data_IF_388754799270
#
_entry.id   IF_388754799270
#
_cell.length_a   1.000
_cell.length_b   1.000
_cell.length_c   1.000
_cell.angle_alpha   90.00
_cell.angle_beta   90.00
_cell.angle_gamma   90.00
#
_symmetry.space_group_name_H-M   'P 1'
#
loop_
_entity.id
_entity.type
_entity.pdbx_description
1 polymer ?
#
# COMPACT_ATOMS: atom_id res chain seq x y z
N UNK A 1 -61.73 16.90 -5.10
CA UNK A 1 -61.32 16.02 -5.18
C UNK A 1 -59.50 15.32 -5.17
N UNK A 2 -58.92 16.13 -4.21
CA UNK A 2 -58.32 15.45 -3.16
C UNK A 2 -57.12 14.48 -3.49
N UNK A 3 -56.02 14.93 -3.14
CA UNK A 3 -55.45 15.42 -1.63
C UNK A 3 -53.94 15.31 -1.88
N UNK A 4 -53.20 16.09 -0.82
CA UNK A 4 -52.74 15.82 0.08
C UNK A 4 -50.95 15.63 -0.83
N UNK A 5 -50.02 16.65 -1.26
CA UNK A 5 -48.73 16.79 -0.88
C UNK A 5 -48.14 16.33 0.56
N UNK A 6 -47.20 15.05 0.24
CA UNK A 6 -46.09 14.95 1.90
C UNK A 6 -45.36 15.89 1.68
N UNK A 7 -44.66 16.79 2.04
CA UNK A 7 -43.24 17.56 2.40
C UNK A 7 -42.37 16.88 3.03
N UNK A 8 -41.80 16.21 2.49
CA UNK A 8 -40.81 15.56 2.96
C UNK A 8 -39.57 16.52 3.86
N UNK A 9 -39.36 16.20 4.77
CA UNK A 9 -38.59 17.35 5.83
C UNK A 9 -37.29 16.81 5.58
N UNK A 10 -36.21 17.79 5.01
CA UNK A 10 -34.48 16.51 4.83
C UNK A 10 -34.63 17.55 6.45
N UNK A 11 -34.34 16.46 7.16
CA UNK A 11 -33.39 16.16 8.33
C UNK A 11 -31.70 16.81 7.84
N UNK A 12 -30.93 18.02 8.16
CA UNK A 12 -29.76 17.94 7.86
C UNK A 12 -28.78 17.36 8.92
N UNK A 13 -28.07 16.64 8.91
CA UNK A 13 -27.47 15.32 10.21
C UNK A 13 -26.50 17.32 10.34
N UNK A 14 -25.92 17.82 11.36
CA UNK A 14 -25.01 18.66 11.71
C UNK A 14 -24.08 17.40 12.26
N UNK A 15 -22.94 17.62 11.60
CA UNK A 15 -21.59 17.16 11.71
C UNK A 15 -21.18 17.92 13.13
N UNK A 16 -20.01 16.48 13.49
CA UNK A 16 -19.95 16.52 14.83
C UNK A 16 -19.46 17.44 15.29
N UNK A 17 -18.48 18.70 14.46
CA UNK A 17 -18.00 20.02 14.99
C UNK A 17 -19.33 20.57 15.42
N UNK A 18 -20.27 20.80 15.15
CA UNK A 18 -21.64 21.75 15.94
C UNK A 18 -21.78 21.50 17.21
N UNK A 19 -22.04 19.73 17.51
CA UNK A 19 -22.17 19.58 18.76
C UNK A 19 -21.04 19.45 20.01
N UNK A 20 -19.48 20.12 19.71
CA UNK A 20 -18.84 20.17 20.23
C UNK A 20 -18.88 21.86 20.68
N UNK A 21 -19.07 22.70 19.93
CA UNK A 21 -19.71 24.66 20.23
C UNK A 21 -20.68 24.23 20.60
N UNK A 22 -21.59 23.50 20.52
CA UNK A 22 -23.01 23.61 21.54
C UNK A 22 -22.81 23.48 22.93
N UNK A 23 -22.36 22.34 23.16
CA UNK A 23 -21.47 21.47 24.37
C UNK A 23 -20.79 22.43 25.24
N UNK A 24 -19.42 22.75 24.58
CA UNK A 24 -18.96 24.48 25.22
C UNK A 24 -19.65 25.46 25.56
N UNK A 25 -20.51 25.89 24.65
CA UNK A 25 -21.69 27.03 25.07
C UNK A 25 -22.17 26.72 25.92
N UNK A 26 -22.97 25.77 26.39
CA UNK A 26 -23.77 24.93 27.52
C UNK A 26 -23.09 24.80 28.45
N UNK A 27 -21.85 24.36 28.33
CA UNK A 27 -20.72 24.61 29.99
C UNK A 27 -20.64 25.96 30.16
N UNK A 28 -20.44 26.87 29.79
CA UNK A 28 -20.41 28.51 29.84
C UNK A 28 -21.54 28.91 30.26
N UNK A 29 -22.69 28.89 29.70
CA UNK A 29 -23.79 29.38 30.25
C UNK A 29 -24.12 28.57 31.49
N UNK A 30 -24.39 27.43 31.73
CA UNK A 30 -24.44 26.84 33.23
C UNK A 30 -23.10 27.11 34.47
N UNK A 31 -21.68 27.64 33.72
CA UNK A 31 -20.86 27.84 34.60
C UNK A 31 -21.01 29.21 35.32
N UNK A 32 -22.02 30.12 34.43
CA UNK A 32 -22.46 31.54 34.33
C UNK A 32 -23.52 31.67 35.92
N UNK A 33 -24.33 31.14 35.40
CA UNK A 33 -25.55 30.56 36.45
C UNK A 33 -25.29 30.66 37.04
N UNK A 34 -23.86 28.85 37.50
CA UNK A 34 -23.95 29.03 39.15
C UNK A 34 -23.38 29.75 39.54
N UNK A 35 -22.66 30.31 38.83
CA UNK A 35 -21.44 31.99 39.62
C UNK A 35 -22.64 32.95 39.64
N UNK A 36 -24.05 32.91 39.25
CA UNK A 36 -24.87 34.02 40.03
C UNK A 36 -25.70 33.54 40.84
N UNK A 37 -26.15 32.15 40.88
CA UNK A 37 -26.75 31.43 41.93
C UNK A 37 -26.03 31.64 42.93
N UNK A 38 -24.34 31.40 43.35
CA UNK A 38 -23.59 31.62 43.82
C UNK A 38 -23.20 33.23 44.92
N UNK A 39 -23.55 34.10 43.73
CA UNK A 39 -23.65 35.46 44.35
C UNK A 39 -24.98 36.12 44.86
N UNK A 40 -25.90 35.48 44.80
CA UNK A 40 -27.40 35.81 45.13
C UNK A 40 -27.43 34.52 46.38
N UNK A 41 -27.13 33.71 46.82
CA UNK A 41 -26.68 32.75 47.77
C UNK A 41 -25.91 33.73 49.07
N UNK A 42 -25.12 34.52 48.54
CA UNK A 42 -24.03 35.01 49.20
C UNK A 42 -24.39 36.27 49.49
N UNK A 43 -25.56 36.81 49.13
CA UNK A 43 -26.36 38.45 49.05
C UNK A 43 -27.29 38.00 49.86
N UNK A 44 -27.71 36.87 50.48
CA UNK A 44 -28.74 36.57 51.39
C UNK A 44 -28.36 35.61 52.44
N UNK A 45 -27.28 35.80 52.33
CA UNK A 45 -26.58 35.57 53.92
C UNK A 45 -26.06 36.41 54.68
N UNK A 46 -26.26 37.34 54.62
CA UNK A 46 -25.61 38.91 55.30
C UNK A 46 -26.97 39.25 55.80
N UNK A 47 -28.22 38.99 55.52
CA UNK A 47 -29.73 39.58 56.07
C UNK A 47 -29.83 38.99 57.17
N UNK A 48 -29.75 37.48 57.56
CA UNK A 48 -30.03 36.97 59.07
C UNK A 48 -28.82 36.16 59.80
N UNK A 49 -28.51 37.73 60.70
CA UNK A 49 -27.71 37.63 61.68
C UNK A 49 -28.49 37.86 62.89
N UNK A 50 -28.82 36.76 63.81
CA UNK A 50 -29.37 36.47 65.06
C UNK A 50 -30.01 35.78 65.29
N UNK A 51 -28.97 34.33 65.79
CA UNK A 51 -28.77 34.05 67.08
C UNK A 51 -27.67 32.75 67.46
N UNK A 52 -26.90 33.29 68.15
CA UNK A 52 -25.50 32.25 68.64
C UNK A 52 -26.42 30.67 69.25
N UNK A 53 -26.70 29.45 68.79
CA UNK A 53 -26.40 28.37 69.25
C UNK A 53 -25.17 27.70 69.30
N UNK A 54 -24.45 27.57 70.41
CA UNK A 54 -23.28 26.59 70.28
C UNK A 54 -23.95 25.24 70.32
N UNK A 55 -23.01 24.63 68.97
CA UNK A 55 -22.62 23.32 68.75
C UNK A 55 -21.54 23.42 68.09
N UNK A 56 -20.16 23.44 68.78
CA UNK A 56 -19.22 22.97 68.77
C UNK A 56 -19.18 21.66 67.76
N UNK A 57 -19.15 21.63 66.44
CA UNK A 57 -18.83 20.19 66.14
C UNK A 57 -17.34 20.22 65.41
N UNK A 58 -16.52 19.64 66.38
CA UNK A 58 -14.95 20.08 66.50
C UNK A 58 -14.91 19.14 65.41
N UNK A 59 -14.02 19.58 64.03
CA UNK A 59 -13.69 19.25 63.26
C UNK A 59 -12.49 18.40 63.18
N UNK A 60 -13.04 17.02 62.93
CA UNK A 60 -12.34 15.50 62.93
C UNK A 60 -10.80 16.32 63.18
N UNK A 61 -10.36 16.06 64.03
CA UNK A 61 -8.91 15.69 64.27
C UNK A 61 -7.96 16.04 63.21
N UNK A 62 -8.28 14.83 61.89
CA UNK A 62 -7.56 14.52 60.64
C UNK A 62 -8.05 16.01 59.69
N UNK A 63 -8.94 16.69 59.36
CA UNK A 63 -9.02 17.45 58.90
C UNK A 63 -8.06 18.69 58.97
N UNK A 64 -8.05 18.99 60.58
CA UNK A 64 -7.38 20.21 61.35
C UNK A 64 -5.80 19.91 61.40
N UNK A 65 -5.33 18.76 60.98
CA UNK A 65 -3.95 18.31 60.99
C UNK A 65 -4.02 18.64 58.83
N UNK A 66 -4.17 18.00 58.11
CA UNK A 66 -4.60 18.07 56.97
C UNK A 66 -4.24 19.63 56.46
N UNK A 67 -5.10 20.72 57.12
CA UNK A 67 -5.05 21.73 57.14
C UNK A 67 -3.77 22.59 57.51
N UNK A 68 -3.17 22.36 58.18
CA UNK A 68 -1.84 22.91 58.96
C UNK A 68 -0.36 22.22 57.67
N UNK A 69 -0.51 21.26 57.35
CA UNK A 69 0.50 20.55 56.70
C UNK A 69 0.19 20.62 55.11
N UNK A 70 -0.61 21.23 54.35
CA UNK A 70 -0.91 21.43 52.90
C UNK A 70 -1.07 23.08 52.72
N UNK A 71 -0.04 23.62 51.91
CA UNK A 71 0.05 24.74 51.80
C UNK A 71 -1.19 24.88 50.92
N UNK A 72 -2.28 26.03 50.68
CA UNK A 72 -2.82 26.22 50.22
C UNK A 72 -2.88 26.14 48.07
N UNK A 73 -1.94 26.02 47.87
CA UNK A 73 -1.42 25.74 46.38
C UNK A 73 -1.64 23.63 46.26
N UNK A 74 -1.36 23.15 47.18
CA UNK A 74 -1.25 21.61 47.06
C UNK A 74 -2.66 20.93 46.64
N UNK A 75 -3.66 21.73 47.29
CA UNK A 75 -5.18 21.44 47.10
C UNK A 75 -5.37 21.73 44.91
N UNK A 76 -4.93 22.27 44.60
CA UNK A 76 -5.12 23.01 43.85
C UNK A 76 -4.41 22.21 43.03
N UNK A 77 -2.93 21.89 43.00
CA UNK A 77 -2.23 20.70 42.44
C UNK A 77 -2.51 19.52 42.18
N UNK A 78 -3.25 18.83 43.50
CA UNK A 78 -3.89 17.51 43.53
C UNK A 78 -4.90 17.97 42.56
N UNK A 79 -6.06 18.57 42.57
CA UNK A 79 -6.89 18.93 41.43
C UNK A 79 -6.63 18.74 40.14
N UNK A 80 -5.63 19.91 39.94
CA UNK A 80 -4.93 19.40 38.58
C UNK A 80 -4.77 18.40 38.12
N UNK A 81 -4.20 17.82 38.84
CA UNK A 81 -3.26 16.31 38.59
C UNK A 81 -4.31 15.55 38.35
N UNK A 82 -5.53 15.59 39.10
CA UNK A 82 -6.39 14.45 39.13
C UNK A 82 -7.44 14.97 37.78
N UNK A 83 -7.83 16.07 37.46
CA UNK A 83 -8.16 16.62 36.10
C UNK A 83 -7.21 15.84 35.09
N UNK A 84 -6.34 15.77 34.87
CA UNK A 84 -5.55 15.51 33.82
C UNK A 84 -5.14 14.54 33.92
N UNK A 85 -4.70 13.28 35.18
CA UNK A 85 -5.02 11.74 34.85
C UNK A 85 -6.44 11.27 34.64
N UNK A 86 -7.63 11.72 34.88
CA UNK A 86 -8.85 11.57 34.38
C UNK A 86 -9.16 11.82 33.08
N UNK A 87 -8.57 13.02 32.34
CA UNK A 87 -8.29 13.39 30.94
C UNK A 87 -8.11 12.35 30.38
N UNK A 88 -6.22 11.79 30.80
CA UNK A 88 -5.55 10.79 30.31
C UNK A 88 -6.29 9.70 30.01
N UNK A 89 -6.68 9.24 31.48
CA UNK A 89 -7.32 7.92 31.05
C UNK A 89 -8.36 7.81 30.32
N UNK A 90 -9.22 8.92 30.13
CA UNK A 90 -10.79 9.17 29.25
C UNK A 90 -9.82 8.97 27.82
N UNK A 91 -8.49 9.77 27.47
CA UNK A 91 -8.14 10.00 26.09
C UNK A 91 -7.54 8.11 25.48
N UNK A 92 -7.30 7.80 26.31
CA UNK A 92 -6.36 6.47 26.34
C UNK A 92 -7.87 4.88 26.13
N UNK A 93 -8.50 4.93 27.26
CA UNK A 93 -9.82 4.04 27.42
C UNK A 93 -10.43 4.90 26.50
N UNK A 94 -10.87 5.76 25.95
CA UNK A 94 -12.01 6.03 25.05
C UNK A 94 -11.50 5.59 23.40
N UNK A 95 -10.45 5.51 23.04
CA UNK A 95 -9.61 5.32 21.85
C UNK A 95 -9.77 6.49 21.18
N UNK A 96 -9.52 7.68 21.73
CA UNK A 96 -9.16 8.89 21.10
C UNK A 96 -7.78 9.19 21.10
N UNK A 97 -6.92 8.73 20.94
CA UNK A 97 -5.25 8.57 21.24
C UNK A 97 -4.61 9.33 19.96
N UNK A 98 -5.44 8.73 19.01
CA UNK A 98 -5.64 9.11 17.16
C UNK A 98 -5.89 10.43 16.85
N UNK A 99 -7.58 10.53 17.74
CA UNK A 99 -7.37 12.16 17.42
C UNK A 99 -6.89 13.40 18.13
N UNK A 100 -6.71 12.80 19.73
CA UNK A 100 -5.69 13.64 20.09
C UNK A 100 -4.59 14.02 19.50
N UNK A 101 -3.58 12.79 19.40
CA UNK A 101 -2.17 13.09 18.87
C UNK A 101 -2.67 14.03 17.28
N UNK A 102 -3.43 14.11 16.68
CA UNK A 102 -3.52 14.37 15.38
C UNK A 102 -3.90 16.22 15.58
N UNK A 103 -4.98 16.13 16.88
CA UNK A 103 -5.47 17.56 17.15
C UNK A 103 -3.89 18.50 17.92
N UNK A 104 -2.93 17.67 18.52
CA UNK A 104 -1.69 18.44 19.01
C UNK A 104 -0.77 18.40 18.11
N UNK A 105 -0.54 17.69 17.10
CA UNK A 105 0.03 17.89 15.57
C UNK A 105 -0.51 19.31 15.13
N UNK A 106 -1.68 18.99 14.84
CA UNK A 106 -1.94 20.20 13.93
C UNK A 106 -2.01 21.90 14.72
N UNK A 107 -2.01 21.74 15.46
CA UNK A 107 -2.04 22.55 16.79
C UNK A 107 -0.05 23.13 16.59
N UNK A 108 0.47 22.51 16.33
CA UNK A 108 1.72 22.40 16.75
C UNK A 108 2.35 22.87 14.92
N UNK A 109 1.86 22.60 13.73
CA UNK A 109 1.88 22.58 12.77
C UNK A 109 1.35 23.99 12.29
N UNK A 110 0.50 24.55 13.18
CA UNK A 110 -0.25 26.30 12.79
C UNK A 110 0.62 27.17 13.41
N UNK A 111 1.07 26.58 14.61
CA UNK A 111 2.08 27.89 14.94
C UNK A 111 3.57 28.11 14.29
N UNK A 112 4.01 26.97 13.81
CA UNK A 112 5.29 26.92 13.43
C UNK A 112 4.86 27.39 11.96
N UNK A 113 3.78 27.19 11.02
CA UNK A 113 3.15 27.80 9.91
C UNK A 113 2.84 29.54 10.07
N UNK A 114 2.45 29.92 11.15
CA UNK A 114 2.24 31.24 11.80
C UNK A 114 3.85 32.35 11.80
N UNK A 115 4.67 30.88 11.87
CA UNK A 115 5.94 31.47 12.29
C UNK A 115 6.87 31.55 10.90
N UNK A 116 6.15 30.92 9.87
CA UNK A 116 6.90 30.97 8.46
C UNK A 116 7.59 29.57 8.07
N UNK A 117 6.76 28.79 8.62
CA UNK A 117 7.41 27.79 8.18
C UNK A 117 6.15 26.57 7.15
N UNK A 118 5.27 27.49 7.22
CA UNK A 118 4.48 26.96 5.84
C UNK A 118 4.98 26.24 4.66
N UNK A 119 4.77 24.98 3.84
CA UNK A 119 5.29 24.74 2.95
C UNK A 119 4.40 25.38 1.91
N UNK A 120 5.23 25.96 0.93
CA UNK A 120 4.09 26.77 0.21
C UNK A 120 4.89 26.75 -1.55
N UNK A 121 5.70 25.66 -1.44
CA UNK A 121 6.32 24.82 -2.64
C UNK A 121 6.34 23.73 -2.20
N UNK A 122 6.08 22.57 -3.49
CA UNK A 122 6.29 21.19 -3.59
C UNK A 122 7.14 20.98 -5.02
N UNK A 123 8.11 21.11 -4.53
CA UNK A 123 8.75 20.19 -6.16
C UNK A 123 9.15 18.53 -6.22
N UNK A 124 8.04 17.84 -7.09
CA UNK A 124 8.88 16.55 -6.87
C UNK A 124 8.81 15.86 -8.32
N UNK A 125 10.34 15.49 -8.37
CA UNK A 125 10.84 15.14 -9.39
C UNK A 125 11.20 13.35 -9.81
N UNK A 126 10.88 12.82 -10.88
CA UNK A 126 11.31 11.31 -10.75
C UNK A 126 9.51 10.81 -11.43
N UNK A 127 9.06 11.75 -11.46
CA UNK A 127 7.45 10.90 -11.71
C UNK A 127 6.66 10.85 -13.36
N UNK A 128 6.44 9.64 -13.56
CA UNK A 128 6.20 9.50 -14.23
C UNK A 128 4.78 8.82 -14.47
N UNK A 129 4.27 7.62 -13.43
CA UNK A 129 2.56 7.35 -13.22
C UNK A 129 1.90 8.09 -12.66
N UNK A 130 2.61 7.97 -11.31
CA UNK A 130 2.15 8.78 -10.47
C UNK A 130 1.72 10.09 -9.90
N UNK A 131 0.47 10.62 -9.95
CA UNK A 131 0.31 12.38 -9.74
C UNK A 131 0.74 12.84 -8.59
N UNK A 132 0.99 14.53 -8.44
CA UNK A 132 1.49 15.08 -7.62
C UNK A 132 0.58 14.87 -6.53
N UNK A 133 -0.60 14.52 -6.25
CA UNK A 133 -1.42 14.87 -5.44
C UNK A 133 -1.59 13.21 -4.41
N UNK A 134 -1.08 12.02 -5.05
CA UNK A 134 -0.97 10.95 -5.03
C UNK A 134 -0.09 10.72 -4.45
N UNK A 135 1.20 11.12 -4.43
CA UNK A 135 2.60 11.14 -4.00
C UNK A 135 2.26 11.97 -2.30
N UNK A 136 1.83 13.06 -2.69
CA UNK A 136 1.89 13.90 -1.27
C UNK A 136 0.48 13.24 -0.44
N UNK A 137 -0.43 12.44 -1.05
CA UNK A 137 -1.28 12.03 -0.25
C UNK A 137 -0.77 10.23 0.18
N UNK A 138 0.36 9.66 0.05
CA UNK A 138 0.87 8.60 0.21
C UNK A 138 1.74 9.25 1.08
N UNK A 139 2.71 10.36 1.25
CA UNK A 139 3.46 11.13 2.04
C UNK A 139 2.96 11.37 3.27
N UNK A 140 1.42 11.63 3.17
CA UNK A 140 0.79 11.78 4.53
C UNK A 140 1.26 13.84 4.32
N UNK A 141 1.39 13.64 3.20
CA UNK A 141 1.86 16.00 3.52
C UNK A 141 0.44 16.59 3.21
N UNK A 142 -0.16 17.61 3.45
CA UNK A 142 -1.48 18.23 3.26
C UNK A 142 -1.43 19.88 3.62
N UNK A 143 -2.34 20.44 3.32
CA UNK A 143 -2.41 22.01 3.41
C UNK A 143 -1.68 22.36 4.80
N UNK A 144 -2.16 21.62 5.69
CA UNK A 144 -1.82 21.53 7.15
C UNK A 144 -0.34 21.26 8.08
N UNK A 145 0.47 20.78 7.09
CA UNK A 145 1.89 20.18 7.40
C UNK A 145 2.48 21.17 7.73
N UNK A 146 3.31 21.53 8.64
CA UNK A 146 5.05 22.48 8.56
C UNK A 146 6.01 21.74 8.47
N UNK A 147 6.95 22.82 7.32
CA UNK A 147 8.24 21.82 7.11
C UNK A 147 9.75 22.02 8.01
N UNK A 148 9.03 22.86 9.31
CA UNK A 148 9.78 22.76 10.35
C UNK A 148 9.36 20.95 11.42
N UNK A 149 8.31 20.62 11.57
CA UNK A 149 7.88 19.47 12.36
C UNK A 149 7.40 18.00 11.22
N UNK A 150 7.83 18.11 9.84
CA UNK A 150 7.56 17.35 8.92
C UNK A 150 8.59 16.51 9.33
N UNK A 151 8.40 15.10 9.71
CA UNK A 151 9.30 14.28 9.16
C UNK A 151 9.76 13.46 8.32
N UNK A 152 11.04 13.71 7.50
CA UNK A 152 11.52 13.64 6.00
C UNK A 152 11.30 11.69 6.40
N UNK A 153 11.86 11.53 7.34
CA UNK A 153 12.11 9.60 7.14
C UNK A 153 10.47 9.41 7.02
N UNK A 154 10.02 9.49 8.26
CA UNK A 154 8.36 8.75 7.89
C UNK A 154 7.67 9.21 6.81
N UNK A 155 7.85 10.60 6.29
CA UNK A 155 7.35 10.62 4.42
C UNK A 155 8.02 9.81 3.78
N UNK A 156 9.32 9.81 4.02
CA UNK A 156 10.08 8.22 2.89
C UNK A 156 9.80 7.18 3.22
N UNK A 157 9.17 6.55 4.29
CA UNK A 157 9.13 5.49 4.37
C UNK A 157 7.58 5.13 3.78
N UNK A 158 6.74 6.21 4.26
CA UNK A 158 5.70 5.58 3.57
C UNK A 158 5.67 5.73 1.87
N UNK A 159 6.21 6.16 1.46
CA UNK A 159 6.31 6.67 -0.39
C UNK A 159 6.60 5.28 -0.41
N UNK A 160 8.06 4.59 0.24
CA UNK A 160 8.45 3.33 -0.20
C UNK A 160 7.45 2.31 0.35
N UNK A 161 6.68 2.04 1.17
CA UNK A 161 5.70 1.31 1.14
C UNK A 161 4.86 1.03 -0.31
N UNK A 162 4.62 2.19 -0.59
CA UNK A 162 4.07 2.05 -2.28
C UNK A 162 4.40 1.08 -3.38
N UNK A 163 4.03 -0.06 -3.66
CA UNK A 163 5.08 -0.83 -4.88
C UNK A 163 5.50 -0.27 -5.64
N UNK A 164 4.97 1.01 -6.06
CA UNK A 164 5.59 2.03 -7.53
C UNK A 164 6.74 2.62 -6.81
N UNK A 165 6.60 2.81 -5.65
CA UNK A 165 8.08 3.37 -5.78
C UNK A 165 9.25 2.60 -4.92
N UNK A 166 10.37 2.51 -5.94
CA UNK A 166 11.47 1.89 -5.62
C UNK A 166 12.21 2.74 -4.12
N UNK A 167 12.69 3.92 -4.75
CA UNK A 167 13.21 4.73 -3.79
C UNK A 167 12.57 6.01 -3.63
N UNK A 168 12.99 7.03 -2.38
CA UNK A 168 12.47 8.22 -2.11
C UNK A 168 13.43 9.59 -1.37
N UNK A 169 13.59 10.38 -1.92
CA UNK A 169 14.44 11.27 -1.05
C UNK A 169 13.60 12.40 -1.03
N UNK A 170 13.44 13.21 0.54
CA UNK A 170 13.36 14.23 1.25
C UNK A 170 14.33 15.16 1.71
N UNK A 171 14.03 16.43 0.74
CA UNK A 171 14.67 17.58 1.14
C UNK A 171 13.37 18.61 2.04
N UNK A 172 13.96 19.16 2.94
CA UNK A 172 13.70 20.11 3.66
C UNK A 172 14.09 21.67 2.92
N UNK A 173 13.75 22.20 2.32
CA UNK A 173 14.44 23.58 1.94
C UNK A 173 13.93 24.80 2.34
N UNK A 174 14.61 25.53 3.80
CA UNK A 174 13.74 26.06 4.63
C UNK A 174 13.62 27.92 3.66
N UNK A 175 12.73 28.56 4.29
CA UNK A 175 11.77 28.60 5.08
C UNK A 175 10.42 27.66 4.37
N UNK A 176 10.03 27.10 3.45
CA UNK A 176 8.93 26.93 2.65
C UNK A 176 8.86 25.91 2.05
N UNK A 177 9.82 25.26 0.94
CA UNK A 177 9.79 24.74 -0.11
C UNK A 177 10.40 22.97 0.71
N UNK A 178 9.40 21.74 0.25
CA UNK A 178 9.54 20.93 0.12
C UNK A 178 10.04 19.97 -1.30
N UNK A 179 11.18 19.02 -1.34
CA UNK A 179 11.73 18.74 -2.43
C UNK A 179 11.44 16.96 -2.52
N UNK A 180 10.66 16.70 -3.24
CA UNK A 180 10.27 15.31 -3.35
C UNK A 180 10.92 14.52 -4.31
N UNK A 181 12.50 13.93 -4.63
CA UNK A 181 13.22 13.39 -5.56
C UNK A 181 12.70 11.61 -5.34
N UNK A 182 11.79 11.40 -6.92
CA UNK A 182 10.94 9.72 -6.47
C UNK A 182 12.33 9.00 -7.28
N UNK A 183 12.12 7.60 -7.47
CA UNK A 183 12.18 6.48 -8.16
C UNK A 183 11.46 5.57 -8.34
N UNK A 184 10.59 5.90 -9.69
CA UNK A 184 9.21 5.34 -9.75
C UNK A 184 10.07 4.09 -10.71
N UNK A 185 9.08 2.88 -10.06
CA UNK A 185 9.14 1.69 -10.87
C UNK A 185 8.38 1.96 -12.25
N UNK A 186 8.67 0.84 -12.90
CA UNK A 186 7.86 0.59 -14.37
C UNK A 186 7.82 -0.42 -15.03
N UNK A 187 6.64 -0.77 -14.96
CA UNK A 187 5.83 -2.15 -15.85
C UNK A 187 6.43 -3.00 -16.71
N UNK A 188 7.12 -4.07 -16.07
CA UNK A 188 8.21 -4.70 -16.81
C UNK A 188 7.68 -5.97 -17.26
N UNK A 189 6.65 -6.92 -16.58
CA UNK A 189 6.26 -8.36 -16.83
C UNK A 189 4.72 -8.57 -16.14
N UNK A 190 3.85 -9.79 -16.78
CA UNK A 190 2.86 -10.25 -15.84
C UNK A 190 3.62 -11.46 -15.48
N UNK A 191 2.87 -11.05 -14.03
CA UNK A 191 3.74 -12.93 -13.62
C UNK A 191 2.49 -13.31 -13.01
N UNK A 192 2.39 -14.79 -13.38
CA UNK A 192 1.52 -15.59 -13.10
C UNK A 192 2.09 -16.81 -11.83
N UNK A 193 1.47 -16.75 -11.13
CA UNK A 193 2.01 -17.81 -9.99
C UNK A 193 0.05 -18.28 -9.36
N UNK A 194 0.09 -20.20 -9.10
CA UNK A 194 -0.69 -20.04 -8.35
C UNK A 194 -2.19 -20.16 -8.93
N UNK A 195 -2.37 -19.55 -10.59
CA UNK A 195 -3.60 -19.22 -11.15
C UNK A 195 -3.57 -17.65 -10.91
N UNK A 196 -2.89 -16.92 -10.34
CA UNK A 196 -2.60 -15.46 -9.74
C UNK A 196 -2.03 -14.63 -10.92
N UNK A 197 -2.84 -13.65 -11.35
CA UNK A 197 -1.83 -13.11 -12.48
C UNK A 197 -1.39 -11.42 -12.21
N UNK A 198 -0.56 -11.07 -12.12
CA UNK A 198 0.14 -9.57 -11.54
C UNK A 198 0.84 -8.39 -12.29
N UNK A 199 1.12 -7.90 -12.07
CA UNK A 199 2.02 -6.97 -12.76
C UNK A 199 3.24 -6.72 -11.95
N UNK A 200 4.68 -7.16 -12.83
CA UNK A 200 5.68 -6.93 -11.93
C UNK A 200 6.96 -5.73 -12.54
N UNK A 201 7.58 -5.14 -11.94
CA UNK A 201 8.29 -4.47 -12.28
C UNK A 201 9.71 -5.25 -12.73
N UNK A 202 11.04 -4.62 -12.94
CA UNK A 202 11.87 -4.92 -13.37
C UNK A 202 13.08 -5.72 -12.64
N UNK A 203 12.93 -5.43 -10.92
CA UNK A 203 13.43 -5.79 -9.91
C UNK A 203 12.57 -6.72 -9.02
N UNK A 204 11.56 -7.06 -10.10
CA UNK A 204 10.53 -8.47 -9.15
C UNK A 204 9.44 -8.39 -8.58
N UNK A 205 9.42 -6.50 -8.28
CA UNK A 205 8.48 -6.29 -7.18
C UNK A 205 7.10 -6.20 -7.58
N UNK A 206 6.10 -6.90 -7.05
CA UNK A 206 4.90 -6.80 -7.51
C UNK A 206 3.71 -5.77 -7.61
N UNK A 207 3.38 -4.78 -8.81
CA UNK A 207 3.31 -3.20 -8.59
C UNK A 207 1.44 -3.41 -8.58
N UNK A 208 0.49 -4.36 -9.37
CA UNK A 208 -0.37 -4.37 -8.91
C UNK A 208 -0.65 -6.06 -9.04
N UNK A 209 -1.73 -5.96 -8.11
CA UNK A 209 -2.51 -7.49 -7.61
C UNK A 209 -3.42 -7.98 -9.43
N UNK A 210 -3.60 -6.65 -9.81
CA UNK A 210 -5.09 -7.06 -10.97
C UNK A 210 -4.39 -6.48 -12.03
N UNK A 211 -4.73 -7.22 -12.86
CA UNK A 211 -3.53 -6.17 -14.63
C UNK A 211 -4.87 -5.40 -15.39
N UNK A 212 -4.24 -4.24 -15.48
CA UNK A 212 -5.35 -3.28 -16.57
C UNK A 212 -4.91 -3.73 -18.15
N UNK A 213 -6.34 -3.32 -18.59
CA UNK A 213 -6.11 -3.45 -19.87
C UNK A 213 -4.57 -2.91 -20.44
N UNK A 214 -4.18 -1.71 -20.02
CA UNK A 214 -2.93 -1.32 -20.29
C UNK A 214 -1.64 -2.22 -20.71
N UNK A 215 -1.18 -3.28 -19.43
CA UNK A 215 -0.28 -4.36 -19.43
C UNK A 215 -0.55 -5.21 -19.93
N UNK A 216 -2.07 -5.49 -20.94
CA UNK A 216 -1.76 -6.85 -21.60
C UNK A 216 -0.91 -6.99 -22.74
N UNK A 217 0.28 -5.72 -23.03
CA UNK A 217 1.31 -6.37 -24.18
C UNK A 217 2.55 -6.67 -23.31
N UNK A 218 2.63 -6.81 -22.68
CA UNK A 218 3.62 -7.27 -21.21
C UNK A 218 3.84 -8.53 -21.52
N UNK A 219 4.80 -9.20 -21.41
CA UNK A 219 5.30 -10.70 -21.99
C UNK A 219 5.18 -10.98 -20.94
N UNK A 220 4.40 -12.59 -20.50
CA UNK A 220 3.99 -13.12 -19.48
C UNK A 220 4.97 -14.15 -19.01
N UNK A 221 4.86 -13.85 -18.38
CA UNK A 221 6.17 -14.73 -17.06
C UNK A 221 5.51 -15.53 -15.91
N UNK A 222 5.96 -16.82 -16.23
CA UNK A 222 4.95 -18.10 -15.28
C UNK A 222 5.82 -19.13 -13.88
N UNK A 223 5.46 -19.30 -12.93
CA UNK A 223 5.91 -19.84 -12.05
C UNK A 223 6.66 -19.60 -10.90
N UNK A 224 7.07 -19.61 -9.56
CA UNK A 224 7.36 -19.73 -8.37
C UNK A 224 9.21 -19.31 -8.65
N UNK A 225 9.38 -17.46 -8.24
CA UNK A 225 10.76 -17.34 -8.77
C UNK A 225 11.19 -16.70 -9.50
N UNK A 226 9.83 -17.11 -10.75
CA UNK A 226 10.12 -16.56 -12.01
C UNK A 226 10.16 -14.83 -11.69
N UNK A 227 9.45 -13.90 -11.26
CA UNK A 227 9.63 -12.74 -10.69
C UNK A 227 10.98 -12.34 -10.66
N UNK A 228 12.35 -12.75 -9.92
CA UNK A 228 13.17 -12.32 -9.24
C UNK A 228 14.39 -12.80 -10.75
N UNK A 229 14.11 -13.44 -11.42
CA UNK A 229 14.53 -14.30 -12.69
C UNK A 229 14.18 -13.55 -13.92
N UNK A 230 13.32 -12.95 -14.09
CA UNK A 230 12.12 -12.46 -15.26
C UNK A 230 13.43 -11.21 -16.13
N UNK A 231 14.01 -10.68 -15.79
CA UNK A 231 14.79 -9.34 -16.03
C UNK A 231 15.82 -10.26 -16.87
N UNK A 232 17.11 -11.01 -15.98
CA UNK A 232 17.75 -11.46 -17.27
C UNK A 232 17.22 -12.49 -18.06
N UNK A 233 16.61 -13.00 -17.82
CA UNK A 233 15.93 -14.05 -19.11
C UNK A 233 15.43 -13.34 -20.14
N UNK A 234 13.97 -12.21 -20.40
CA UNK A 234 14.20 -11.63 -21.19
C UNK A 234 14.99 -10.94 -22.14
N UNK A 235 15.94 -10.01 -21.27
CA UNK A 235 16.98 -9.56 -21.69
C UNK A 235 17.87 -10.71 -22.37
N UNK A 236 17.78 -11.81 -22.39
CA UNK A 236 18.72 -12.61 -22.89
C UNK A 236 17.36 -13.35 -24.13
N UNK A 237 16.51 -13.51 -23.91
CA UNK A 237 15.08 -13.81 -25.26
C UNK A 237 15.41 -12.38 -26.25
N UNK A 238 15.87 -11.49 -25.74
CA UNK A 238 15.53 -9.82 -27.01
C UNK A 238 16.86 -10.13 -27.78
N UNK A 239 18.08 -10.70 -27.69
CA UNK A 239 18.51 -10.86 -28.35
C UNK A 239 18.11 -12.25 -29.67
N UNK A 240 17.36 -12.93 -29.70
CA UNK A 240 16.96 -14.02 -30.56
C UNK A 240 15.57 -13.31 -30.69
N UNK A 241 15.09 -12.18 -31.70
CA UNK A 241 13.67 -11.71 -31.81
C UNK A 241 13.03 -12.32 -32.71
N UNK A 242 13.60 -13.27 -33.21
CA UNK A 242 12.43 -14.44 -33.63
C UNK A 242 11.71 -15.66 -32.86
N UNK A 243 12.60 -16.05 -31.90
CA UNK A 243 11.91 -17.03 -30.99
C UNK A 243 11.27 -16.25 -30.47
N UNK A 244 11.40 -14.76 -29.91
CA UNK A 244 10.69 -13.91 -29.06
C UNK A 244 9.39 -13.83 -29.28
N UNK A 245 9.34 -13.55 -30.59
CA UNK A 245 8.24 -13.00 -31.38
C UNK A 245 7.03 -13.62 -31.90
N UNK A 246 7.68 -15.39 -31.70
CA UNK A 246 6.52 -16.43 -31.51
C UNK A 246 6.02 -16.68 -30.12
N UNK A 247 6.95 -16.41 -29.17
CA UNK A 247 6.73 -16.80 -27.52
C UNK A 247 5.90 -16.31 -27.18
N UNK A 248 4.84 -16.98 -26.22
CA UNK A 248 3.30 -16.13 -25.53
C UNK A 248 4.05 -16.26 -24.20
N UNK A 249 4.29 -17.36 -23.72
CA UNK A 249 5.16 -17.06 -22.26
C UNK A 249 6.23 -17.67 -21.83
N UNK A 250 7.14 -17.19 -20.89
CA UNK A 250 8.33 -17.79 -20.36
C UNK A 250 8.00 -18.50 -18.97
N UNK A 251 8.01 -19.48 -18.92
CA UNK A 251 7.92 -20.89 -17.44
C UNK A 251 9.07 -20.66 -16.82
N UNK A 252 9.07 -20.54 -15.70
CA UNK A 252 10.27 -21.12 -14.79
C UNK A 252 9.64 -22.22 -14.27
N UNK A 253 10.23 -23.53 -14.10
CA UNK A 253 10.38 -24.64 -14.05
C UNK A 253 11.39 -25.28 -12.71
N UNK A 254 10.78 -25.38 -11.65
CA UNK A 254 11.31 -25.68 -10.53
C UNK A 254 12.66 -25.33 -10.15
N UNK A 255 12.16 -23.45 -10.10
CA UNK A 255 13.08 -22.41 -9.57
C UNK A 255 14.64 -23.14 -10.28
N UNK A 256 14.59 -23.49 -11.54
CA UNK A 256 15.92 -23.75 -12.20
C UNK A 256 16.03 -23.22 -13.53
N UNK A 257 15.20 -23.60 -14.24
CA UNK A 257 15.33 -23.73 -15.74
C UNK A 257 13.96 -23.04 -16.11
N UNK A 258 14.05 -22.70 -18.15
CA UNK A 258 13.40 -21.97 -18.08
C UNK A 258 12.50 -22.89 -19.59
N UNK A 259 11.26 -22.76 -19.46
CA UNK A 259 10.56 -23.68 -20.67
C UNK A 259 9.84 -22.04 -21.50
N UNK A 260 9.52 -22.34 -23.28
CA UNK A 260 9.08 -21.53 -23.83
C UNK A 260 7.66 -22.20 -24.13
N UNK A 261 6.61 -21.59 -23.66
CA UNK A 261 5.16 -21.81 -24.81
C UNK A 261 5.10 -20.57 -25.71
N UNK A 262 4.98 -21.10 -26.61
CA UNK A 262 4.47 -20.46 -28.22
C UNK A 262 3.26 -20.38 -28.15
N UNK A 263 2.75 -19.27 -29.36
CA UNK A 263 1.33 -18.72 -29.78
C UNK A 263 1.16 -20.23 -29.88
N UNK A 264 1.38 -21.24 -30.94
CA UNK A 264 0.80 -22.09 -31.87
C UNK A 264 0.50 -23.46 -30.56
N UNK A 265 0.90 -23.01 -29.43
CA UNK A 265 1.02 -23.94 -28.42
C UNK A 265 2.30 -25.10 -28.20
N UNK A 266 2.90 -24.98 -29.36
CA UNK A 266 4.32 -25.45 -29.41
C UNK A 266 5.19 -25.54 -27.57
N UNK A 267 5.97 -26.41 -26.59
CA UNK A 267 6.39 -26.25 -25.87
C UNK A 267 7.96 -26.01 -26.49
N UNK A 268 8.84 -25.63 -25.58
CA UNK A 268 9.87 -25.80 -25.89
C UNK A 268 11.01 -25.71 -24.41
N UNK A 269 11.15 -26.92 -23.85
CA UNK A 269 12.16 -27.09 -22.64
C UNK A 269 14.03 -27.07 -23.13
N UNK A 270 13.92 -25.87 -22.66
CA UNK A 270 15.55 -24.88 -21.95
C UNK A 270 16.65 -26.06 -21.59
N UNK A 271 17.35 -26.11 -21.72
CA UNK A 271 18.31 -26.84 -20.66
C UNK A 271 18.86 -25.90 -18.84
N UNK A 272 19.20 -25.67 -18.65
CA UNK A 272 19.57 -25.22 -17.14
C UNK A 272 20.39 -23.99 -17.21
N UNK A 273 21.80 -24.66 -17.77
CA UNK A 273 22.91 -24.19 -18.39
C UNK A 273 23.10 -23.69 -19.85
N UNK A 274 23.72 -23.10 -20.25
CA UNK A 274 24.25 -22.18 -21.71
C UNK A 274 22.81 -21.80 -22.46
N UNK A 275 21.57 -21.08 -21.85
CA UNK A 275 20.47 -21.14 -21.82
C UNK A 275 20.52 -20.47 -23.79
N UNK A 276 21.73 -19.23 -23.61
CA UNK A 276 21.67 -18.53 -24.80
C UNK A 276 22.33 -19.49 -26.04
N UNK A 277 22.93 -20.54 -26.02
CA UNK A 277 23.30 -21.43 -26.69
C UNK A 277 22.08 -22.25 -27.50
N UNK A 278 21.20 -22.70 -26.31
CA UNK A 278 20.09 -23.47 -26.79
C UNK A 278 19.28 -22.27 -27.90
N UNK A 279 18.91 -21.20 -27.24
CA UNK A 279 18.39 -20.60 -28.09
C UNK A 279 18.63 -20.01 -29.19
N UNK A 280 20.32 -19.54 -29.33
CA UNK A 280 20.78 -19.90 -30.84
C UNK A 280 20.63 -20.85 -31.71
N UNK A 281 21.07 -21.91 -31.26
CA UNK A 281 20.48 -22.92 -31.96
C UNK A 281 18.95 -23.39 -32.35
N UNK A 282 17.76 -22.52 -31.72
CA UNK A 282 16.85 -22.87 -31.49
C UNK A 282 16.35 -22.10 -33.21
N UNK A 283 16.93 -21.09 -33.34
CA UNK A 283 16.91 -19.66 -33.79
C UNK A 283 17.30 -20.37 -35.25
N UNK A 284 18.73 -20.95 -35.24
CA UNK A 284 19.45 -21.33 -36.57
C UNK A 284 18.38 -22.40 -37.15
N UNK A 285 17.81 -23.46 -36.36
CA UNK A 285 17.23 -24.37 -36.70
C UNK A 285 15.73 -24.12 -37.56
N UNK A 286 14.82 -23.28 -36.72
CA UNK A 286 14.28 -22.33 -37.25
C UNK A 286 14.32 -22.31 -38.74
N UNK A 287 15.35 -21.00 -38.85
CA UNK A 287 15.91 -20.58 -40.17
C UNK A 287 16.15 -21.65 -41.04
N UNK A 288 16.67 -22.55 -41.33
CA UNK A 288 16.73 -23.52 -41.78
C UNK A 288 15.73 -24.63 -42.14
N UNK A 289 15.25 -25.22 -41.03
CA UNK A 289 14.15 -26.17 -41.51
C UNK A 289 12.93 -25.69 -40.90
N UNK A 290 12.73 -24.77 -40.58
CA UNK A 290 11.13 -23.77 -40.59
C UNK A 290 10.92 -25.03 -39.31
N UNK A 291 11.30 -25.15 -38.16
CA UNK A 291 11.13 -25.60 -37.12
C UNK A 291 9.60 -25.59 -36.80
N UNK A 292 9.53 -24.20 -36.45
CA UNK A 292 7.99 -23.83 -36.09
C UNK A 292 6.59 -24.09 -36.28
N UNK A 293 7.28 -24.22 -37.90
CA UNK A 293 5.88 -24.31 -38.59
C UNK A 293 5.46 -25.82 -38.89
N UNK A 294 6.23 -26.95 -38.15
CA UNK A 294 6.30 -28.34 -38.20
C UNK A 294 4.98 -28.94 -37.23
N UNK A 295 4.30 -29.70 -37.43
CA UNK A 295 3.88 -30.52 -36.87
C UNK A 295 4.12 -31.30 -35.42
N UNK A 296 4.73 -30.43 -34.69
CA UNK A 296 5.18 -31.08 -32.99
C UNK A 296 4.85 -30.15 -31.71
N UNK A 297 4.85 -31.00 -31.35
CA UNK A 297 3.90 -30.41 -29.52
C UNK A 297 5.57 -29.75 -28.55
N UNK A 298 6.28 -30.56 -28.64
CA UNK A 298 7.61 -30.20 -27.70
C UNK A 298 9.07 -30.31 -28.97
N UNK A 299 9.51 -29.12 -28.27
CA UNK A 299 11.34 -29.61 -28.06
C UNK A 299 11.48 -29.69 -26.92
N UNK A 300 12.63 -30.71 -27.09
CA UNK A 300 13.52 -31.20 -25.51
C UNK A 300 15.20 -30.92 -26.03
N UNK A 301 15.34 -29.78 -25.47
CA UNK A 301 16.70 -29.36 -25.33
C UNK A 301 17.71 -29.16 -24.19
N UNK A 302 17.23 -30.22 -22.95
CA UNK A 302 17.54 -30.09 -21.71
C UNK A 302 18.98 -30.78 -21.94
N UNK A 303 19.28 -31.31 -22.96
CA UNK A 303 20.69 -32.14 -22.82
C UNK A 303 21.57 -31.33 -24.04
N UNK A 304 22.38 -30.85 -24.03
CA UNK A 304 23.69 -30.83 -24.27
C UNK A 304 23.84 -30.52 -25.94
N UNK A 305 24.41 -32.28 -25.91
CA UNK A 305 24.61 -32.87 -27.41
C UNK A 305 23.05 -33.48 -27.90
N UNK A 306 21.66 -33.44 -28.09
CA UNK A 306 21.19 -33.90 -28.32
C UNK A 306 19.76 -33.10 -28.32
N UNK A 307 19.18 -33.25 -29.73
CA UNK A 307 17.67 -31.90 -29.75
C UNK A 307 16.44 -33.35 -29.85
N UNK A 308 15.52 -33.47 -28.71
CA UNK A 308 14.19 -34.76 -29.59
C UNK A 308 13.30 -33.51 -29.84
N UNK A 309 12.33 -34.14 -30.29
CA UNK A 309 11.26 -33.59 -30.60
C UNK A 309 10.20 -34.68 -30.71
N UNK A 310 9.29 -34.22 -30.21
CA UNK A 310 7.59 -34.64 -30.08
C UNK A 310 6.95 -34.47 -31.10
N UNK A 311 6.56 -34.97 -32.10
CA UNK A 311 5.44 -34.85 -32.64
C UNK A 311 3.99 -35.03 -32.03
N UNK A 312 3.16 -34.25 -32.92
CA UNK A 312 1.62 -34.45 -32.81
C UNK A 312 1.21 -36.14 -33.03
N UNK A 313 -0.12 -36.34 -32.15
CA UNK A 313 0.02 -38.02 -32.59
C UNK A 313 -0.88 -37.66 -33.91
N UNK A 314 -0.75 -37.26 -35.07
CA UNK A 314 -1.60 -37.26 -36.23
C UNK A 314 0.11 -37.59 -36.83
N UNK A 315 1.25 -36.76 -36.54
CA UNK A 315 2.47 -36.78 -37.68
C UNK A 315 3.06 -37.97 -36.96
N UNK A 316 2.81 -38.49 -35.80
CA UNK A 316 3.33 -39.46 -35.21
C UNK A 316 2.96 -40.62 -36.06
N UNK A 317 1.74 -40.99 -36.30
CA UNK A 317 0.66 -41.78 -36.95
C UNK A 317 1.04 -42.34 -38.20
N UNK A 318 1.18 -40.82 -38.93
CA UNK A 318 1.56 -40.82 -40.48
C UNK A 318 3.28 -41.71 -40.61
N UNK A 319 3.93 -40.89 -39.64
CA UNK A 319 4.93 -41.53 -39.74
C UNK A 319 5.06 -42.87 -39.73
N UNK A 320 4.77 -43.81 -38.84
CA UNK A 320 4.93 -45.05 -38.48
C UNK A 320 4.17 -45.61 -39.74
N UNK A 321 3.28 -45.07 -40.56
CA UNK A 321 2.69 -46.14 -41.36
C UNK A 321 3.74 -46.06 -42.71
N UNK A 322 4.14 -45.08 -42.69
CA UNK A 322 5.40 -44.58 -43.64
C UNK A 322 6.63 -45.50 -43.20
N UNK A 323 6.80 -46.00 -42.27
CA UNK A 323 7.79 -47.10 -41.56
C UNK A 323 7.60 -48.68 -41.75
N UNK A 324 5.98 -48.79 -41.92
CA UNK A 324 5.66 -49.97 -42.28
C UNK A 324 5.60 -50.29 -42.93
N UNK A 325 5.22 -49.60 -44.00
CA UNK A 325 5.53 -49.69 -46.01
C UNK A 325 7.02 -50.33 -46.60
N UNK A 326 7.72 -49.43 -45.66
CA UNK A 326 9.61 -49.90 -45.95
C UNK A 326 9.90 -50.76 -45.25
N UNK A 327 9.21 -51.63 -44.58
CA UNK A 327 9.68 -53.19 -44.08
C UNK A 327 10.15 -54.56 -45.00
N UNK A 328 10.86 -54.44 -45.42
CA UNK A 328 10.86 -55.25 -46.54
C UNK A 328 9.95 -56.98 -46.81
N UNK A 329 9.26 -56.58 -47.09
CA UNK A 329 8.36 -57.82 -46.88
C UNK A 329 9.47 -59.16 -47.73
N UNK A 330 9.90 -60.18 -46.06
CA UNK A 330 11.03 -61.34 -46.58
C UNK A 330 9.79 -61.86 -47.49
N UNK A 331 10.15 -62.11 -48.65
CA UNK A 331 10.12 -63.72 -49.20
C UNK A 331 10.33 -65.03 -48.59
N UNK A 332 9.60 -65.21 -48.19
CA UNK A 332 9.58 -66.80 -47.56
C UNK A 332 10.08 -67.51 -48.71
N UNK A 333 11.01 -68.27 -49.02
CA UNK A 333 11.56 -68.93 -50.00
C UNK A 333 11.05 -70.24 -49.83
N UNK A 334 10.11 -70.90 -50.71
CA UNK A 334 9.64 -72.26 -50.98
C UNK A 334 11.07 -72.85 -51.06
N UNK A 335 11.51 -73.69 -49.95
CA UNK A 335 12.52 -75.31 -50.94
C UNK A 335 11.32 -76.15 -49.76
#
# INVERSE_FOLDING_TARGET
MDGAGRLARSQRSLGPQADLKAAAIGAVVLLREWLEAKRVAAKSKRVTARRPLDREEQPHRLIAVLERYLPRRVGLAATVLLLLGSAGLGIVKGGHLEEFTTALSDSRNAIANSAGFRITTVAINGRKQLSQDEVLAIGGVNGRSSLLFLDAAAVRDKLKANPWISDATILKLYPGQLRIDLVERTAFALWQQDGRLSVISDDGAVLEPYVSRRFLTLPLVVGKGAETRARDFLALLDRYPQVKSVTKAVIFVGERRWNLRLKDGLDVRLPENDVGNALAALSTLDKQDHLFSRDIVAIDMRLPDRLTVQLSDDAAKAREELFKDKKPKNKAGNA
#
